data_IF_701392350653
#
_entry.id   IF_701392350653
#
_cell.length_a   1.000
_cell.length_b   1.000
_cell.length_c   1.000
_cell.angle_alpha   90.00
_cell.angle_beta   90.00
_cell.angle_gamma   90.00
#
_symmetry.space_group_name_H-M   'P 1'
#
loop_
_entity.id
_entity.type
_entity.pdbx_description
1 polymer ?
#
# COMPACT_ATOMS: atom_id res chain seq x y z
N UNK A 1 23.28 -8.98 14.19
CA UNK A 1 24.75 -8.64 14.39
C UNK A 1 25.54 -9.96 13.04
N UNK A 2 26.48 -9.50 12.51
CA UNK A 2 26.96 -10.39 11.60
C UNK A 2 26.38 -10.69 10.35
N UNK A 3 25.42 -10.00 9.23
CA UNK A 3 24.82 -9.81 8.21
C UNK A 3 23.77 -11.18 8.15
N UNK A 4 22.91 -11.31 9.60
CA UNK A 4 21.79 -12.24 9.78
C UNK A 4 20.54 -11.57 9.53
N UNK A 5 19.86 -11.87 8.92
CA UNK A 5 18.12 -12.11 9.01
C UNK A 5 17.39 -12.81 10.07
N UNK A 6 16.48 -12.05 10.66
CA UNK A 6 15.54 -12.94 11.57
C UNK A 6 14.25 -12.06 11.35
N UNK A 7 13.31 -13.35 11.80
CA UNK A 7 12.03 -12.91 11.72
C UNK A 7 11.57 -12.07 13.31
N UNK A 8 10.83 -10.55 13.00
CA UNK A 8 10.43 -9.74 14.05
C UNK A 8 9.25 -9.42 13.73
N UNK A 9 8.54 -9.18 14.83
CA UNK A 9 6.91 -8.59 15.04
C UNK A 9 7.01 -6.89 16.11
N UNK A 10 6.04 -6.02 15.12
CA UNK A 10 6.12 -5.08 15.91
C UNK A 10 4.96 -3.62 14.77
N UNK A 11 5.13 -3.19 15.61
CA UNK A 11 4.68 -1.59 15.03
C UNK A 11 6.23 -1.21 14.07
N UNK A 12 7.02 -1.12 14.50
CA UNK A 12 8.28 -0.31 14.19
C UNK A 12 8.28 -1.06 12.66
N UNK A 13 7.89 -2.55 12.83
CA UNK A 13 8.11 -3.45 11.27
C UNK A 13 7.29 -2.42 10.18
N UNK A 14 5.86 -2.50 11.33
CA UNK A 14 4.85 -2.31 10.11
C UNK A 14 4.96 -0.71 9.49
N UNK A 15 5.76 0.06 10.58
CA UNK A 15 6.04 1.73 10.48
C UNK A 15 7.33 1.23 9.31
N UNK A 16 8.27 0.99 8.71
CA UNK A 16 8.99 0.09 7.89
C UNK A 16 8.66 0.38 6.68
N UNK A 17 7.45 -0.84 6.90
CA UNK A 17 6.80 -1.02 5.45
C UNK A 17 5.98 -0.03 4.59
N UNK A 18 5.37 1.00 5.71
CA UNK A 18 4.28 2.38 5.79
C UNK A 18 5.45 3.01 4.86
N UNK A 19 6.42 3.58 5.62
CA UNK A 19 6.95 4.14 5.07
C UNK A 19 7.97 4.10 3.26
N UNK A 20 8.07 2.68 3.37
CA UNK A 20 8.65 1.96 1.60
C UNK A 20 7.41 2.43 1.14
N UNK A 21 6.23 2.07 1.33
CA UNK A 21 5.23 2.29 0.26
C UNK A 21 5.16 4.09 -0.10
N UNK A 22 5.50 4.69 1.00
CA UNK A 22 5.14 5.96 0.94
C UNK A 22 6.35 6.84 0.02
N UNK A 23 7.68 6.37 0.08
CA UNK A 23 8.55 6.05 -0.85
C UNK A 23 8.41 5.83 -2.41
N UNK A 24 7.79 4.41 -2.49
CA UNK A 24 7.61 3.99 -3.63
C UNK A 24 6.25 5.08 -4.59
N UNK A 25 5.43 5.60 -3.91
CA UNK A 25 4.69 6.27 -3.92
C UNK A 25 5.16 7.85 -4.53
N UNK A 26 5.93 8.51 -4.16
CA UNK A 26 7.24 9.50 -4.26
C UNK A 26 8.14 9.34 -5.50
N UNK A 27 8.47 7.98 -5.72
CA UNK A 27 9.67 7.68 -6.35
C UNK A 27 8.77 7.39 -8.24
N UNK A 28 7.31 7.34 -8.04
CA UNK A 28 6.50 7.51 -8.73
C UNK A 28 6.10 9.02 -9.90
N UNK A 29 5.26 9.77 -8.32
CA UNK A 29 5.16 10.83 -8.51
C UNK A 29 5.92 11.99 -7.28
N UNK A 30 6.71 12.77 -7.70
CA UNK A 30 7.46 13.25 -6.61
C UNK A 30 7.12 14.74 -6.66
N UNK A 31 6.13 15.22 -6.43
CA UNK A 31 5.12 15.90 -6.94
C UNK A 31 3.89 16.33 -6.03
N UNK A 32 3.86 15.15 -5.84
CA UNK A 32 2.91 14.88 -4.07
C UNK A 32 3.02 15.39 -2.90
N UNK A 33 2.26 16.19 -2.01
CA UNK A 33 1.95 16.58 -1.14
C UNK A 33 2.21 15.54 0.38
N UNK A 34 2.54 15.64 1.06
CA UNK A 34 2.49 14.59 2.49
C UNK A 34 1.10 14.31 2.88
N UNK A 35 0.37 15.45 2.73
CA UNK A 35 -1.22 15.19 2.61
C UNK A 35 -1.85 14.12 1.97
N UNK A 36 -1.54 14.39 0.43
CA UNK A 36 -2.04 13.38 -0.38
C UNK A 36 -1.26 12.10 -0.47
N UNK A 37 0.15 11.79 -0.47
CA UNK A 37 0.60 11.07 0.03
C UNK A 37 -0.27 9.96 1.15
N UNK A 38 -0.69 10.34 2.23
CA UNK A 38 -1.40 10.01 3.66
C UNK A 38 -2.55 9.40 2.56
N UNK A 39 -3.87 10.33 2.34
CA UNK A 39 -4.48 10.21 1.68
C UNK A 39 -5.19 8.61 1.04
N UNK A 40 -3.98 8.79 -0.31
CA UNK A 40 -3.45 7.90 -1.02
C UNK A 40 -3.35 6.61 -0.56
N UNK A 41 -2.70 6.09 0.20
CA UNK A 41 -2.07 4.95 0.87
C UNK A 41 -3.59 4.74 1.84
N UNK A 42 -4.44 5.25 2.71
CA UNK A 42 -5.32 5.23 3.33
C UNK A 42 -6.63 4.25 2.26
N UNK A 43 -7.00 5.26 1.54
CA UNK A 43 -8.23 5.24 0.46
C UNK A 43 -8.12 3.81 -0.23
N UNK A 44 -6.29 3.49 -0.60
CA UNK A 44 -6.46 2.73 -1.41
C UNK A 44 -5.89 1.22 -0.34
N UNK A 45 -5.91 1.10 0.69
CA UNK A 45 -5.58 0.23 1.81
C UNK A 45 -6.59 -0.81 1.28
N UNK A 46 -6.61 -2.11 1.50
CA UNK A 46 -7.11 -3.34 1.18
C UNK A 46 -8.07 -3.91 2.68
N UNK A 47 -9.49 -3.71 2.46
CA UNK A 47 -10.08 -3.83 3.87
C UNK A 47 -9.93 -5.10 4.72
N UNK A 48 -9.98 -5.69 5.83
CA UNK A 48 -9.68 -6.19 6.69
C UNK A 48 -10.92 -6.23 7.68
N UNK A 49 -11.92 -6.98 7.73
CA UNK A 49 -13.17 -7.36 8.83
C UNK A 49 -12.58 -6.84 9.99
N UNK A 50 -12.12 -7.75 10.53
CA UNK A 50 -11.54 -7.16 11.77
C UNK A 50 -10.72 -6.39 12.11
N UNK A 51 -10.71 -5.19 11.43
CA UNK A 51 -9.83 -4.26 11.53
C UNK A 51 -10.97 -2.73 11.35
N UNK A 52 -11.85 -2.92 11.20
CA UNK A 52 -13.37 -2.02 10.89
C UNK A 52 -12.76 -1.37 12.33
N UNK A 53 -13.28 -0.37 12.39
CA UNK A 53 -13.85 0.67 13.48
C UNK A 53 -12.25 0.74 14.58
N UNK A 54 -10.90 0.27 14.07
CA UNK A 54 -9.88 0.21 14.79
C UNK A 54 -8.78 0.82 14.12
N UNK A 55 -8.74 1.09 13.16
CA UNK A 55 -7.34 1.40 12.25
C UNK A 55 -8.70 2.80 11.44
N UNK A 56 -7.85 3.80 10.72
CA UNK A 56 -9.05 5.14 10.29
C UNK A 56 -8.69 4.24 8.14
N UNK A 57 -8.11 3.32 8.06
CA UNK A 57 -8.18 2.98 6.72
C UNK A 57 -9.12 1.20 6.63
N UNK A 58 -9.51 1.05 8.23
CA UNK A 58 -10.61 -0.42 7.96
C UNK A 58 -9.61 -1.07 7.06
N UNK A 59 -8.01 -1.52 7.37
CA UNK A 59 -7.60 -2.45 6.40
C UNK A 59 -5.88 -2.30 6.49
N UNK A 60 -5.47 -3.21 6.07
CA UNK A 60 -4.12 -3.35 5.72
C UNK A 60 -3.68 -2.73 4.28
N UNK A 61 -2.06 -2.38 4.14
CA UNK A 61 -1.79 -1.18 3.23
C UNK A 61 -1.54 -2.11 1.85
N UNK A 62 -1.50 -1.60 0.64
CA UNK A 62 -1.85 -2.39 -0.70
C UNK A 62 -0.74 -1.54 -1.86
N UNK A 63 0.36 -2.11 -1.78
CA UNK A 63 1.21 -1.47 -2.96
C UNK A 63 0.41 -1.06 -4.21
N UNK A 64 -0.20 -2.10 -5.07
CA UNK A 64 -0.01 -2.37 -6.40
C UNK A 64 -1.40 -1.19 -6.38
N UNK A 65 -2.34 -1.62 -5.48
CA UNK A 65 -3.99 -0.54 -5.30
C UNK A 65 -3.74 0.58 -5.43
N UNK A 66 -2.73 1.23 -4.41
CA UNK A 66 -2.05 2.38 -4.20
C UNK A 66 -1.76 3.11 -5.77
N UNK A 67 -0.53 1.62 -6.15
CA UNK A 67 0.19 2.74 -7.17
C UNK A 67 -0.62 2.77 -8.52
N UNK A 68 -1.69 1.61 -8.73
CA UNK A 68 -2.60 1.57 -9.84
C UNK A 68 -3.61 3.11 -9.72
N UNK A 69 -4.14 3.56 -8.53
CA UNK A 69 -5.10 4.64 -8.50
C UNK A 69 -4.59 5.91 -9.04
N UNK A 70 -2.65 5.55 -9.49
CA UNK A 70 -2.25 7.17 -10.09
C UNK A 70 -1.95 6.38 -11.35
N UNK A 71 -2.42 5.73 -11.88
CA UNK A 71 -2.37 5.58 -13.18
C UNK A 71 -3.62 5.54 -14.20
N UNK A 72 -3.64 6.35 -15.39
CA UNK A 72 -4.52 6.48 -16.21
C UNK A 72 -5.14 5.05 -16.73
N UNK A 73 -6.65 4.43 -16.63
CA UNK A 73 -7.38 3.30 -16.80
C UNK A 73 -6.90 3.07 -17.93
N UNK A 74 -6.30 3.63 -19.18
CA UNK A 74 -5.58 3.39 -20.20
C UNK A 74 -4.50 2.41 -20.46
N UNK A 75 -4.01 2.50 -19.09
CA UNK A 75 -2.68 1.48 -19.28
C UNK A 75 -2.43 0.19 -18.68
N UNK A 76 -3.67 0.03 -17.73
CA UNK A 76 -3.81 -1.66 -17.06
C UNK A 76 -4.41 -2.82 -18.36
N UNK A 77 -3.11 -3.23 -19.01
CA UNK A 77 -3.39 -4.32 -19.46
C UNK A 77 -4.29 -5.33 -18.56
N UNK A 78 -5.87 -5.58 -19.27
CA UNK A 78 -6.62 -6.23 -18.20
C UNK A 78 -6.29 -7.31 -17.95
N UNK A 79 -5.39 -7.91 -17.01
CA UNK A 79 -5.97 -8.71 -16.52
C UNK A 79 -6.98 -9.91 -16.76
N UNK A 80 -7.30 -10.86 -17.55
CA UNK A 80 -8.02 -11.62 -17.81
C UNK A 80 -8.47 -12.20 -16.57
N UNK A 81 -9.89 -11.59 -16.02
CA UNK A 81 -9.82 -12.05 -15.03
C UNK A 81 -10.50 -13.65 -14.94
N UNK A 82 -9.48 -14.44 -14.87
CA UNK A 82 -9.53 -15.98 -15.17
C UNK A 82 -11.22 -16.95 -14.24
N UNK A 83 -12.14 -16.93 -15.31
CA UNK A 83 -13.13 -17.51 -15.08
C UNK A 83 -12.53 -18.85 -14.71
N UNK A 84 -12.78 -19.71 -13.25
CA UNK A 84 -12.83 -20.78 -13.74
C UNK A 84 -13.87 -21.30 -12.82
N UNK A 85 -14.90 -22.14 -13.02
CA UNK A 85 -16.01 -22.73 -12.41
C UNK A 85 -15.39 -23.56 -11.18
#
# INVERSE_FOLDING_TARGET
PGGKYGKMTGTSQATAFVSGLAALILSTTPSLTPVQVKELIIKNSTPVSGLHGKVASGGKIDAYRAIAAMMPASTIPARKMASKK
#
